data_IF_608256591737
#
_entry.id   IF_608256591737
#
_cell.length_a   1.000
_cell.length_b   1.000
_cell.length_c   1.000
_cell.angle_alpha   90.00
_cell.angle_beta   90.00
_cell.angle_gamma   90.00
#
_symmetry.space_group_name_H-M   'P 1'
#
loop_
_entity.id
_entity.type
_entity.pdbx_description
1 polymer ?
#
# COMPACT_ATOMS: atom_id res chain seq x y z
N UNK A 1 -6.81 -20.72 3.59
CA UNK A 1 -6.25 -19.84 3.91
C UNK A 1 -6.14 -18.74 2.63
N UNK A 2 -6.34 -17.60 2.22
CA UNK A 2 -6.15 -16.57 0.84
C UNK A 2 -4.95 -17.03 0.51
N UNK A 3 -4.80 -17.00 -0.67
CA UNK A 3 -3.20 -17.33 -1.60
C UNK A 3 -2.06 -15.87 -1.46
N UNK A 4 -2.95 -15.06 -0.86
CA UNK A 4 -1.95 -13.60 -0.54
C UNK A 4 -1.85 -13.40 1.04
N UNK A 5 -0.32 -13.51 1.51
CA UNK A 5 -0.52 -12.76 2.91
C UNK A 5 -0.71 -11.73 3.24
N UNK A 6 -0.38 -10.22 2.08
CA UNK A 6 -0.59 -8.66 1.89
C UNK A 6 -0.90 -8.74 0.28
N UNK A 7 -2.32 -7.90 0.47
CA UNK A 7 -2.47 -7.33 -0.75
C UNK A 7 -1.76 -5.71 -0.79
N UNK A 8 -1.28 -5.25 -1.63
CA UNK A 8 -0.38 -3.91 -1.85
C UNK A 8 -1.14 -3.34 -2.92
N UNK A 9 -1.91 -2.17 -2.28
CA UNK A 9 -2.75 -1.26 -2.88
C UNK A 9 -2.44 0.20 -3.22
N UNK A 10 -1.85 0.22 -4.88
CA UNK A 10 -1.12 1.20 -4.96
C UNK A 10 -2.03 2.74 -6.27
N UNK A 11 -2.60 3.49 -5.79
CA UNK A 11 -3.11 4.77 -6.60
C UNK A 11 -2.70 5.80 -7.04
N UNK A 12 -3.03 5.64 -8.96
CA UNK A 12 -1.89 6.31 -9.28
C UNK A 12 -2.65 7.52 -10.43
N UNK A 13 -2.23 8.83 -10.45
CA UNK A 13 -2.14 9.45 -11.18
C UNK A 13 -1.26 10.77 -11.15
N UNK A 14 -0.41 11.01 -12.51
CA UNK A 14 0.20 12.05 -12.52
C UNK A 14 1.55 11.81 -12.15
N UNK A 15 1.99 10.41 -12.27
CA UNK A 15 3.45 9.91 -11.38
C UNK A 15 4.17 9.30 -12.32
N UNK A 16 4.07 9.35 -13.47
CA UNK A 16 5.32 9.24 -14.77
C UNK A 16 6.88 8.70 -13.98
N UNK A 17 7.02 10.07 -13.82
CA UNK A 17 8.61 9.67 -12.85
C UNK A 17 8.36 8.95 -11.71
N UNK A 18 7.99 8.64 -10.63
CA UNK A 18 7.91 8.15 -10.05
C UNK A 18 7.57 6.85 -9.39
N UNK A 19 6.49 6.45 -10.68
CA UNK A 19 5.76 5.11 -10.45
C UNK A 19 6.97 3.96 -10.43
N UNK A 20 7.83 4.08 -10.97
CA UNK A 20 8.74 2.92 -11.62
C UNK A 20 9.56 2.61 -10.12
N UNK A 21 10.19 3.14 -9.68
CA UNK A 21 10.95 3.07 -8.21
C UNK A 21 9.94 2.74 -7.25
N UNK A 22 8.82 3.48 -6.96
CA UNK A 22 7.66 2.33 -6.38
C UNK A 22 7.48 1.39 -6.78
N UNK A 23 7.10 0.49 -8.10
CA UNK A 23 6.87 -0.55 -8.34
C UNK A 23 8.32 -1.92 -8.02
N UNK A 24 9.40 -1.10 -8.50
CA UNK A 24 10.39 -1.97 -8.18
C UNK A 24 10.71 -2.16 -6.74
N UNK A 25 10.99 -1.36 -5.98
CA UNK A 25 10.52 -1.70 -4.18
C UNK A 25 9.87 -2.66 -4.03
N UNK A 26 8.62 -2.78 -4.58
CA UNK A 26 7.18 -3.45 -3.94
C UNK A 26 7.92 -5.01 -4.64
N UNK A 27 8.27 -5.13 -6.23
CA UNK A 27 8.23 -6.20 -6.44
C UNK A 27 9.16 -7.43 -6.08
N UNK A 28 10.58 -6.39 -5.07
CA UNK A 28 11.20 -7.38 -4.86
C UNK A 28 11.36 -7.29 -3.29
N UNK A 29 10.29 -7.24 -2.91
CA UNK A 29 9.97 -7.31 -1.41
C UNK A 29 10.56 -9.06 -0.93
N UNK A 30 10.90 -8.91 -0.03
CA UNK A 30 11.54 -10.62 0.49
C UNK A 30 10.18 -11.27 0.81
N UNK A 31 9.27 -10.46 1.49
CA UNK A 31 7.62 -11.46 1.32
C UNK A 31 7.05 -11.80 -0.25
N UNK A 32 7.62 -13.34 -0.10
CA UNK A 32 7.12 -13.55 -1.14
C UNK A 32 5.07 -13.68 -1.62
N UNK A 33 4.37 -13.77 -0.91
CA UNK A 33 2.85 -13.99 -0.75
C UNK A 33 2.43 -12.96 -1.05
N UNK A 34 2.57 -12.01 -1.60
CA UNK A 34 2.06 -10.66 -2.03
C UNK A 34 1.56 -10.51 -3.50
N UNK A 35 0.15 -9.53 -3.27
CA UNK A 35 -0.12 -8.91 -4.72
C UNK A 35 -0.04 -7.40 -4.53
N UNK A 36 0.03 -7.24 -6.08
CA UNK A 36 0.00 -5.66 -5.83
C UNK A 36 -0.71 -4.89 -6.75
N UNK A 37 -1.37 -4.22 -6.05
CA UNK A 37 -2.77 -4.12 -6.89
C UNK A 37 -2.52 -2.38 -7.01
N UNK A 38 -2.55 -1.66 -8.70
CA UNK A 38 -2.39 -0.70 -8.80
C UNK A 38 -3.23 -0.37 -9.99
N UNK A 39 -4.18 0.89 -9.29
CA UNK A 39 -5.35 1.41 -9.86
C UNK A 39 -4.57 2.83 -10.23
N UNK A 40 -4.74 2.85 -11.94
CA UNK A 40 -4.81 3.70 -12.51
C UNK A 40 -5.99 4.85 -12.63
N UNK A 41 -6.47 6.23 -11.32
CA UNK A 41 -7.24 6.60 -11.79
C UNK A 41 -7.97 8.00 -12.44
N UNK A 42 -7.46 7.20 -13.93
CA UNK A 42 -7.43 8.18 -14.89
C UNK A 42 -6.41 9.00 -15.28
N UNK A 43 -4.86 8.28 -15.44
CA UNK A 43 -4.34 9.23 -15.46
C UNK A 43 -3.67 9.80 -17.00
N UNK A 44 -3.45 10.97 -17.37
CA UNK A 44 -3.27 11.19 -18.48
C UNK A 44 -1.45 11.29 -19.59
N UNK A 45 -0.59 10.80 -18.24
CA UNK A 45 0.24 10.47 -18.14
C UNK A 45 0.96 9.21 -18.97
N UNK A 46 2.19 8.92 -18.69
CA UNK A 46 2.94 8.01 -19.56
C UNK A 46 2.80 6.70 -18.50
N UNK A 47 2.24 6.96 -16.90
CA UNK A 47 2.68 6.07 -16.06
C UNK A 47 1.30 4.96 -15.94
N UNK A 48 0.63 4.45 -17.23
CA UNK A 48 0.30 3.39 -17.36
C UNK A 48 0.94 2.19 -18.27
N UNK A 49 1.65 2.90 -19.02
CA UNK A 49 2.93 2.35 -19.77
C UNK A 49 3.71 1.67 -18.99
N UNK A 50 4.17 2.51 -18.69
CA UNK A 50 5.18 1.63 -17.10
C UNK A 50 4.75 0.58 -16.55
N UNK A 51 3.35 0.82 -15.95
CA UNK A 51 2.86 0.04 -15.17
C UNK A 51 2.34 -1.15 -15.73
N UNK A 52 2.18 -1.52 -17.16
CA UNK A 52 2.06 -2.47 -17.92
C UNK A 52 2.87 -3.24 -18.52
N UNK A 53 4.43 -3.02 -18.13
CA UNK A 53 5.94 -3.24 -18.24
C UNK A 53 5.76 -4.74 -17.10
N UNK A 54 5.74 -3.47 -16.03
CA UNK A 54 5.80 -4.64 -14.58
C UNK A 54 4.45 -5.71 -14.16
N UNK A 55 3.33 -5.49 -14.98
CA UNK A 55 2.25 -6.61 -15.22
C UNK A 55 3.13 -7.54 -16.03
N UNK A 56 3.16 -7.16 -17.20
CA UNK A 56 3.74 -8.03 -18.22
C UNK A 56 5.17 -9.34 -17.71
N UNK A 57 6.24 -8.39 -17.05
CA UNK A 57 7.05 -8.74 -15.92
C UNK A 57 7.28 -9.83 -14.82
N UNK A 58 5.96 -9.66 -14.24
CA UNK A 58 5.54 -9.89 -13.18
C UNK A 58 4.04 -10.33 -12.88
N UNK A 59 3.68 -10.79 -13.98
CA UNK A 59 1.85 -11.56 -14.12
C UNK A 59 1.00 -11.86 -12.92
N UNK A 60 1.87 -12.62 -11.74
CA UNK A 60 1.37 -13.73 -10.98
C UNK A 60 1.46 -12.29 -9.91
N UNK A 61 2.32 -11.44 -9.90
CA UNK A 61 2.33 -10.26 -8.67
C UNK A 61 1.63 -9.01 -8.82
N UNK A 62 2.19 -8.48 -9.93
CA UNK A 62 1.35 -7.32 -10.37
C UNK A 62 0.25 -7.26 -11.25
N UNK A 63 -0.90 -6.44 -11.01
CA UNK A 63 -2.46 -6.43 -11.29
C UNK A 63 -2.60 -5.15 -11.57
N UNK A 64 -3.27 -4.48 -12.25
CA UNK A 64 -3.17 -3.36 -12.82
C UNK A 64 -5.28 -3.23 -13.44
N UNK A 65 -5.41 -2.24 -12.96
CA UNK A 65 -6.96 -1.66 -12.97
C UNK A 65 -7.01 -0.13 -13.13
N UNK A 66 -7.92 0.30 -14.44
CA UNK A 66 -8.20 1.50 -14.47
C UNK A 66 -9.32 1.61 -14.45
N UNK A 67 -9.25 2.98 -13.41
CA UNK A 67 -11.01 3.84 -13.90
C UNK A 67 -11.12 5.08 -13.58
N UNK A 68 -12.49 6.10 -14.37
CA UNK A 68 -12.35 7.11 -14.13
C UNK A 68 -11.87 7.89 -12.92
N UNK A 69 -11.91 9.14 -12.94
CA UNK A 69 -10.22 9.95 -11.87
C UNK A 69 -12.05 10.15 -10.81
N UNK A 70 -11.58 9.89 -9.84
CA UNK A 70 -12.58 10.26 -8.41
C UNK A 70 -11.38 10.15 -7.12
N UNK A 71 -10.42 10.29 -7.40
CA UNK A 71 -9.73 10.57 -6.47
C UNK A 71 -8.69 9.43 -5.96
N UNK A 72 -7.90 10.03 -5.08
CA UNK A 72 -6.99 8.75 -4.41
C UNK A 72 -8.20 7.74 -3.44
N UNK A 73 -8.69 8.20 -2.74
CA UNK A 73 -9.74 7.43 -1.92
C UNK A 73 -10.75 6.48 -2.46
N UNK A 74 -10.98 7.12 -3.72
CA UNK A 74 -11.74 6.47 -4.68
C UNK A 74 -10.77 5.25 -5.42
N UNK A 75 -9.88 5.23 -5.54
CA UNK A 75 -8.81 4.46 -6.40
C UNK A 75 -8.39 3.23 -5.16
N UNK A 76 -8.30 3.72 -3.86
CA UNK A 76 -7.99 2.92 -2.85
C UNK A 76 -9.00 1.65 -2.58
N UNK A 77 -10.21 2.71 -2.75
CA UNK A 77 -11.48 1.86 -2.46
C UNK A 77 -11.87 0.63 -3.55
N UNK A 78 -11.56 1.12 -4.69
CA UNK A 78 -11.55 0.06 -6.06
C UNK A 78 -10.37 -0.71 -5.50
N UNK A 79 -9.19 -0.43 -5.09
CA UNK A 79 -8.03 -1.59 -5.15
C UNK A 79 -8.65 -2.87 -3.91
N UNK A 80 -9.17 -1.85 -2.57
CA UNK A 80 -9.84 -2.71 -1.35
C UNK A 80 -10.49 -4.30 -2.10
N UNK A 81 -11.44 -3.27 -3.49
CA UNK A 81 -12.25 -4.79 -3.62
C UNK A 81 -11.75 -5.92 -4.49
N UNK A 82 -10.76 -5.45 -4.90
CA UNK A 82 -10.04 -6.48 -5.60
C UNK A 82 -8.80 -7.39 -4.77
N UNK A 83 -8.85 -6.85 -3.48
CA UNK A 83 -8.10 -7.69 -2.13
C UNK A 83 -7.69 -8.92 -2.11
N UNK A 84 -7.51 -9.98 -2.52
CA UNK A 84 -6.91 -11.14 -1.62
C UNK A 84 -6.32 -11.50 -0.31
N UNK A 85 -5.08 -10.84 -0.16
CA UNK A 85 -4.65 -10.86 1.34
C UNK A 85 -5.13 -11.18 2.61
N UNK A 86 -4.76 -11.23 3.43
CA UNK A 86 -5.13 -11.55 4.58
C UNK A 86 -4.80 -10.46 5.42
N UNK A 87 -3.89 -9.48 4.94
CA UNK A 87 -3.85 -8.08 5.40
C UNK A 87 -3.73 -7.04 4.18
N UNK A 88 -3.95 -5.38 4.49
CA UNK A 88 -3.69 -4.52 3.47
C UNK A 88 -2.82 -3.59 3.76
N UNK A 89 -1.94 -3.43 2.66
CA UNK A 89 -1.43 -2.06 2.90
C UNK A 89 -1.36 -0.82 1.36
N UNK A 90 -1.38 -0.12 1.95
CA UNK A 90 -1.05 1.30 0.90
C UNK A 90 0.14 1.55 0.79
N UNK A 91 0.77 1.98 -0.59
CA UNK A 91 1.39 2.79 -0.77
C UNK A 91 1.18 4.14 -1.87
N UNK A 92 1.79 5.43 -1.55
CA UNK A 92 1.50 6.53 -2.39
C UNK A 92 2.74 6.41 -3.79
N UNK A 93 1.72 6.15 -4.78
CA UNK A 93 2.53 6.21 -6.25
C UNK A 93 4.03 6.91 -6.29
N UNK A 94 4.26 7.81 -5.29
CA UNK A 94 5.42 8.62 -5.66
C UNK A 94 6.13 8.28 -4.62
N UNK A 95 6.36 7.30 -3.94
CA UNK A 95 6.93 6.69 -2.61
C UNK A 95 7.55 5.42 -2.98
N UNK A 96 8.37 4.92 -2.08
CA UNK A 96 9.14 3.51 -2.30
C UNK A 96 9.30 3.14 -0.48
N UNK A 97 9.74 1.93 -0.39
CA UNK A 97 9.79 0.61 0.68
C UNK A 97 11.01 0.47 0.69
N UNK A 98 11.44 0.24 1.69
CA UNK A 98 12.46 -0.73 2.18
C UNK A 98 12.46 -2.36 1.81
N UNK A 99 13.19 -3.25 1.65
CA UNK A 99 12.89 -4.24 1.23
C UNK A 99 12.33 -5.49 2.04
N UNK A 100 12.83 -4.98 3.28
CA UNK A 100 12.19 -6.38 4.36
C UNK A 100 10.87 -5.58 5.10
N UNK A 101 10.41 -4.18 4.36
CA UNK A 101 9.67 -3.62 5.22
C UNK A 101 7.80 -4.70 5.14
N UNK A 102 7.49 -5.48 4.38
CA UNK A 102 6.14 -6.45 4.26
C UNK A 102 6.59 -7.57 4.73
N UNK A 103 7.96 -7.73 4.91
CA UNK A 103 7.76 -9.02 5.69
C UNK A 103 8.04 -8.66 6.97
N UNK A 104 8.59 -7.68 7.71
CA UNK A 104 8.69 -7.39 9.43
C UNK A 104 7.54 -7.11 10.00
N UNK A 105 6.41 -6.53 8.84
CA UNK A 105 5.32 -5.98 9.42
C UNK A 105 4.46 -6.97 9.36
N UNK A 106 4.25 -8.05 8.44
CA UNK A 106 3.55 -9.34 8.29
C UNK A 106 3.75 -10.30 9.95
N UNK A 107 4.76 -10.61 9.87
CA UNK A 107 6.10 -11.93 10.74
C UNK A 107 5.42 -10.99 11.83
N UNK A 108 5.45 -9.41 12.70
CA UNK A 108 4.52 -9.22 13.68
C UNK A 108 3.43 -8.85 13.65
N UNK A 109 2.70 -8.64 12.91
CA UNK A 109 1.49 -9.01 12.71
C UNK A 109 0.88 -10.31 13.03
N UNK A 110 1.36 -11.11 12.96
CA UNK A 110 0.29 -12.54 12.86
C UNK A 110 1.23 -13.34 14.46
N UNK A 111 2.26 -12.63 14.83
CA UNK A 111 3.58 -12.92 15.83
C UNK A 111 2.34 -12.88 17.67
N UNK A 112 2.12 -11.36 17.22
CA UNK A 112 1.49 -10.50 18.04
C UNK A 112 -0.14 -10.27 17.91
N UNK A 113 -0.74 -11.11 17.06
CA UNK A 113 -1.93 -11.60 16.68
C UNK A 113 -2.90 -9.92 16.59
N UNK A 114 -2.36 -8.84 15.54
CA UNK A 114 -1.83 -7.60 15.46
C UNK A 114 -3.53 -7.39 14.69
N UNK A 115 -4.32 -6.13 14.92
CA UNK A 115 -5.09 -5.80 13.68
C UNK A 115 -4.41 -4.92 13.11
N UNK A 116 -3.18 -4.30 13.27
CA UNK A 116 -2.70 -2.87 12.73
C UNK A 116 -1.20 -3.17 13.27
N UNK A 117 -0.33 -3.29 11.81
CA UNK A 117 1.07 -3.60 12.23
C UNK A 117 1.47 -1.67 11.66
N UNK A 118 1.91 -1.05 12.03
CA UNK A 118 3.29 0.50 11.70
C UNK A 118 4.49 0.16 11.73
N UNK A 119 5.16 0.34 10.78
CA UNK A 119 6.63 1.10 10.76
C UNK A 119 6.75 2.21 10.82
N UNK A 120 8.47 3.04 10.79
CA UNK A 120 8.71 3.91 10.77
C UNK A 120 8.65 4.64 9.05
N UNK A 121 8.85 5.95 8.99
CA UNK A 121 8.98 6.10 8.03
C UNK A 121 10.73 7.03 7.94
N UNK A 122 11.22 7.12 6.67
CA UNK A 122 12.23 8.37 6.27
C UNK A 122 11.63 9.55 5.45
N UNK A 123 11.90 10.85 5.65
CA UNK A 123 11.62 11.89 4.77
C UNK A 123 12.76 11.67 4.29
N UNK A 124 13.16 11.42 2.74
CA UNK A 124 14.07 11.21 1.91
C UNK A 124 14.17 13.03 1.04
N UNK A 125 14.80 13.60 1.74
CA UNK A 125 15.50 14.92 0.92
C UNK A 125 15.88 14.44 -0.02
N UNK A 126 16.18 15.66 -1.35
CA UNK A 126 16.82 15.43 -2.47
C UNK A 126 18.48 14.73 -2.21
N UNK A 127 18.64 15.05 -0.52
CA UNK A 127 20.39 15.10 -0.38
C UNK A 127 20.39 13.22 0.35
N UNK A 128 19.59 12.71 -0.11
CA UNK A 128 19.33 11.32 1.10
C UNK A 128 20.06 11.12 2.58
N UNK A 129 19.80 12.18 3.40
CA UNK A 129 20.52 12.83 4.49
C UNK A 129 20.10 12.48 6.00
N UNK A 130 18.63 12.76 5.99
CA UNK A 130 17.74 12.52 7.12
C UNK A 130 16.83 11.56 7.04
N UNK A 131 17.15 10.36 8.04
CA UNK A 131 16.80 9.24 8.15
C UNK A 131 16.20 9.00 9.87
N UNK A 132 14.69 9.41 9.88
CA UNK A 132 14.19 9.09 11.35
C UNK A 132 13.25 7.59 11.38
N UNK A 133 13.32 7.12 11.77
CA UNK A 133 13.01 5.54 12.03
C UNK A 133 12.22 5.44 13.84
N UNK A 134 10.92 5.62 13.52
CA UNK A 134 9.97 5.70 14.71
C UNK A 134 9.32 4.38 14.58
N UNK A 135 9.30 3.36 15.14
CA UNK A 135 8.30 1.71 15.23
C UNK A 135 7.33 2.12 16.34
N UNK A 136 6.20 1.52 15.72
CA UNK A 136 5.12 2.09 16.68
C UNK A 136 4.18 0.68 16.15
N UNK A 137 3.60 -0.34 17.38
CA UNK A 137 2.57 -1.49 17.34
C UNK A 137 1.26 -1.15 18.17
N UNK A 138 0.50 -1.45 17.03
CA UNK A 138 -1.18 -1.35 17.49
C UNK A 138 -1.51 -2.28 17.78
N UNK A 139 -2.30 -2.88 18.79
CA UNK A 139 -3.44 -4.32 19.05
C UNK A 139 -4.51 -3.25 19.50
N UNK A 140 -5.82 -3.44 18.66
CA UNK A 140 -6.71 -3.19 18.64
C UNK A 140 -7.60 -3.99 19.92
N UNK A 141 -6.94 -3.44 21.37
CA UNK A 141 -8.04 -3.88 22.31
C UNK A 141 -9.12 -2.95 21.85
N UNK A 142 -10.54 -3.54 21.89
CA UNK A 142 -11.54 -2.47 22.54
C UNK A 142 -11.93 -1.19 21.34
N UNK A 143 -12.21 -1.06 20.28
CA UNK A 143 -13.48 0.34 20.11
C UNK A 143 -12.62 1.61 19.55
N UNK A 144 -11.24 1.37 18.99
CA UNK A 144 -10.55 2.78 18.60
C UNK A 144 -10.41 2.62 17.79
N UNK A 145 -11.25 2.61 16.76
CA UNK A 145 -11.48 3.29 15.13
C UNK A 145 -10.41 4.42 14.97
N UNK A 146 -11.14 5.47 15.97
CA UNK A 146 -10.10 6.28 16.01
C UNK A 146 -8.37 6.78 16.18
N UNK A 147 -7.85 5.69 16.38
CA UNK A 147 -6.33 5.26 16.51
C UNK A 147 -5.99 5.01 14.50
N UNK A 148 -6.95 4.84 14.07
CA UNK A 148 -6.78 4.24 12.64
C UNK A 148 -6.63 5.76 12.00
N UNK A 149 -7.06 6.89 12.28
CA UNK A 149 -7.74 7.97 11.81
C UNK A 149 -5.94 8.88 12.84
N UNK A 150 -5.94 8.71 13.52
CA UNK A 150 -4.90 9.64 14.54
C UNK A 150 -3.55 10.20 14.26
N UNK A 151 -2.95 9.38 13.11
CA UNK A 151 -2.24 9.29 12.42
C UNK A 151 -2.14 9.53 10.90
N UNK A 152 -2.29 10.52 10.26
CA UNK A 152 -2.88 10.98 8.73
C UNK A 152 -2.46 10.13 7.41
N UNK A 153 -1.14 9.35 8.05
CA UNK A 153 -0.56 8.45 7.05
C UNK A 153 -0.90 7.25 6.82
N UNK A 154 -1.46 6.62 5.80
CA UNK A 154 -2.00 5.16 5.51
C UNK A 154 -0.79 4.12 4.93
N UNK A 155 0.52 4.85 4.38
CA UNK A 155 1.16 4.04 3.49
C UNK A 155 2.10 3.03 4.28
N UNK A 156 2.38 3.56 5.93
CA UNK A 156 3.47 3.08 6.33
C UNK A 156 2.43 1.47 7.37
N UNK A 157 1.76 0.67 6.95
CA UNK A 157 1.24 -0.30 7.73
C UNK A 157 0.63 -0.74 7.17
N UNK A 158 0.60 -2.00 7.50
CA UNK A 158 -0.64 -3.04 7.18
C UNK A 158 -2.01 -3.20 7.81
N UNK A 159 -2.95 -3.58 7.23
CA UNK A 159 -4.03 -3.67 8.16
C UNK A 159 -5.13 -5.29 8.31
N UNK A 160 -5.74 -5.96 8.69
CA UNK A 160 -5.70 -6.84 9.10
C UNK A 160 -7.46 -6.21 7.92
N UNK A 161 -7.52 -7.55 7.57
CA UNK A 161 -8.51 -7.05 5.68
C UNK A 161 -10.03 -7.07 6.53
N UNK A 162 -10.38 -7.95 7.55
CA UNK A 162 -11.37 -7.55 7.99
C UNK A 162 -11.71 -6.26 8.38
N UNK A 163 -11.00 -5.79 9.18
CA UNK A 163 -11.26 -4.28 9.68
C UNK A 163 -11.29 -3.30 8.87
N UNK A 164 -10.40 -3.32 7.29
CA UNK A 164 -10.67 -1.91 6.40
C UNK A 164 -11.71 -2.32 5.62
N UNK A 165 -12.34 -3.58 5.12
CA UNK A 165 -13.26 -4.09 4.54
C UNK A 165 -14.70 -3.20 5.09
N UNK A 166 -14.56 -2.78 6.04
CA UNK A 166 -15.53 -1.93 6.45
C UNK A 166 -15.70 -0.39 6.75
N UNK A 167 -14.58 -0.21 6.24
CA UNK A 167 -14.28 1.51 6.15
C UNK A 167 -14.43 1.78 4.84
N UNK A 168 -14.68 3.12 4.45
CA UNK A 168 -14.31 3.36 3.41
C UNK A 168 -13.86 4.79 3.07
N UNK A 169 -12.97 5.25 2.13
CA UNK A 169 -12.06 6.14 2.32
C UNK A 169 -13.20 6.79 1.41
N UNK A 170 -13.32 8.43 2.38
CA UNK A 170 -14.19 9.47 1.54
C UNK A 170 -13.45 9.90 0.42
N UNK A 171 -14.48 9.57 -0.89
CA UNK A 171 -13.12 10.38 -1.81
C UNK A 171 -13.83 12.14 -1.73
N UNK A 172 -13.20 12.98 -0.66
CA UNK A 172 -13.32 13.81 -0.78
C UNK A 172 -12.09 14.55 -1.42
N UNK A 173 -12.53 14.70 -2.69
CA UNK A 173 -11.42 15.67 -3.50
C UNK A 173 -11.06 16.88 -2.48
N UNK A 174 -9.96 17.26 -2.07
CA UNK A 174 -9.06 18.54 -1.86
C UNK A 174 -9.27 19.78 -3.33
#
# INVERSE_FOLDING_TARGET
MNKYKVSIIIPVYGVEKYISKCLESLVNQTLNDIEIIVVNDGTKDNSQKIIDKYVKKYPDKVKSFIKENGGQGSARNYGLKQANGDYIGYVDSDDYVELEMYEKLYNKAISDNLDIAICGNYNVSEDYKNKKVDLEFIRFEDNKINALFGKKAVWNKIYKKSIVEKLEFRSKVW
#
